data_IF_924598450670
#
_entry.id   IF_924598450670
#
_cell.length_a   1.000
_cell.length_b   1.000
_cell.length_c   1.000
_cell.angle_alpha   90.00
_cell.angle_beta   90.00
_cell.angle_gamma   90.00
#
_symmetry.space_group_name_H-M   'P 1'
#
loop_
_entity.id
_entity.type
_entity.pdbx_description
1 polymer ?
#
# COMPACT_ATOMS: atom_id res chain seq x y z
N UNK A 1 26.67 52.72 7.30
CA UNK A 1 26.27 51.78 7.80
C UNK A 1 25.69 50.28 7.31
N UNK A 2 26.19 50.51 5.72
CA UNK A 2 25.41 49.37 4.87
C UNK A 2 26.41 48.15 4.69
N UNK A 3 27.46 47.85 4.91
CA UNK A 3 28.53 46.85 5.49
C UNK A 3 28.69 45.93 6.09
N UNK A 4 27.76 46.63 6.87
CA UNK A 4 27.52 45.00 8.33
C UNK A 4 26.67 44.22 7.66
N UNK A 5 25.72 44.43 6.96
CA UNK A 5 23.72 43.80 6.45
C UNK A 5 24.56 42.41 5.41
N UNK A 6 25.44 42.87 4.45
CA UNK A 6 26.17 41.66 3.58
C UNK A 6 26.81 40.86 4.39
N UNK A 7 27.59 41.29 4.93
CA UNK A 7 28.50 39.86 6.00
C UNK A 7 27.20 38.69 6.53
N UNK A 8 26.24 39.58 7.27
CA UNK A 8 25.31 38.35 8.20
C UNK A 8 24.59 37.53 6.80
N UNK A 9 23.92 37.89 5.79
CA UNK A 9 23.16 37.46 5.24
C UNK A 9 24.25 36.13 4.20
N UNK A 10 25.88 36.49 4.26
CA UNK A 10 26.87 35.37 3.49
C UNK A 10 26.96 34.15 4.63
N UNK A 11 27.04 34.82 5.74
CA UNK A 11 27.38 33.34 6.67
C UNK A 11 26.10 32.96 7.14
N UNK A 12 25.28 33.40 7.13
CA UNK A 12 23.68 32.41 7.12
C UNK A 12 23.24 31.54 6.31
N UNK A 13 23.74 31.93 5.02
CA UNK A 13 23.07 31.13 3.78
C UNK A 13 24.22 30.45 3.59
N UNK A 14 25.79 30.35 4.14
CA UNK A 14 26.47 29.27 4.01
C UNK A 14 26.17 28.36 5.39
N UNK A 15 25.64 28.73 6.19
CA UNK A 15 25.28 27.91 7.32
C UNK A 15 24.30 26.71 7.01
N UNK A 16 22.95 27.17 6.60
CA UNK A 16 21.74 26.86 5.98
C UNK A 16 22.42 25.93 5.15
N UNK A 17 23.05 25.89 4.04
CA UNK A 17 23.80 24.89 3.01
C UNK A 17 24.58 23.79 3.88
N UNK A 18 25.18 24.30 4.53
CA UNK A 18 25.81 22.94 5.40
C UNK A 18 25.33 22.19 6.36
N UNK A 19 24.64 23.25 7.04
CA UNK A 19 23.28 22.37 7.73
C UNK A 19 22.52 20.94 6.93
N UNK A 20 21.97 21.48 6.06
CA UNK A 20 21.65 20.46 4.53
C UNK A 20 22.34 19.43 4.31
N UNK A 21 23.84 19.51 3.62
CA UNK A 21 24.36 19.06 3.47
C UNK A 21 24.99 17.79 4.50
N UNK A 22 25.32 18.63 5.80
CA UNK A 22 25.74 17.51 6.90
C UNK A 22 24.39 16.51 7.55
N UNK A 23 23.27 17.08 7.27
CA UNK A 23 21.97 16.33 7.68
C UNK A 23 22.06 14.90 6.25
N UNK A 24 22.17 15.18 5.39
CA UNK A 24 22.15 14.73 3.95
C UNK A 24 23.40 13.43 4.39
N UNK A 25 24.33 14.03 4.54
CA UNK A 25 25.85 12.73 4.76
C UNK A 25 25.38 11.71 6.17
N UNK A 26 24.91 12.64 7.39
CA UNK A 26 24.78 11.86 8.62
C UNK A 26 22.95 11.00 7.80
N UNK A 27 22.29 11.04 7.08
CA UNK A 27 21.32 10.10 6.76
C UNK A 27 22.19 8.96 6.03
N UNK A 28 22.86 8.99 5.10
CA UNK A 28 23.08 8.33 4.32
C UNK A 28 24.33 7.27 4.73
N UNK A 29 24.92 7.12 6.01
CA UNK A 29 24.73 6.19 6.84
C UNK A 29 24.14 5.15 7.49
N UNK A 30 23.17 5.88 7.65
CA UNK A 30 21.80 5.61 8.61
C UNK A 30 20.84 4.48 7.94
N UNK A 31 20.85 4.92 6.75
CA UNK A 31 19.13 4.43 6.26
C UNK A 31 19.70 4.11 4.63
N UNK A 32 19.00 3.31 3.87
CA UNK A 32 19.43 2.82 2.64
C UNK A 32 18.22 3.58 1.82
N UNK A 33 16.60 3.43 2.29
CA UNK A 33 15.90 4.29 0.98
C UNK A 33 14.93 5.58 1.84
N UNK A 34 15.08 6.81 1.17
CA UNK A 34 14.13 7.83 1.96
C UNK A 34 13.11 8.22 1.03
N UNK A 35 11.90 7.71 1.52
CA UNK A 35 10.54 8.13 0.90
C UNK A 35 10.01 9.16 1.34
N UNK A 36 10.09 10.40 0.41
CA UNK A 36 9.05 11.85 0.70
C UNK A 36 7.52 11.12 0.22
N UNK A 37 6.89 11.44 0.81
CA UNK A 37 5.48 10.54 0.83
C UNK A 37 4.86 12.27 0.08
N UNK A 38 4.96 13.61 -0.42
CA UNK A 38 4.79 14.17 -0.56
C UNK A 38 5.27 14.79 -2.13
N UNK A 39 6.40 14.38 -2.35
CA UNK A 39 7.16 14.22 -3.89
C UNK A 39 6.81 14.79 -5.07
N UNK A 40 5.37 13.28 -4.94
CA UNK A 40 4.86 13.81 -6.15
C UNK A 40 3.87 14.44 -6.34
N UNK A 41 2.94 15.60 -5.60
CA UNK A 41 2.55 16.87 -5.54
C UNK A 41 3.28 17.74 -6.05
N UNK A 42 4.67 17.33 -5.81
CA UNK A 42 5.55 18.71 -6.07
C UNK A 42 5.38 18.50 -7.75
N UNK A 43 5.44 17.77 -8.44
CA UNK A 43 5.51 17.56 -10.22
C UNK A 43 3.81 18.37 -10.60
N UNK A 44 3.03 18.16 -9.68
CA UNK A 44 2.04 18.92 -10.26
C UNK A 44 1.23 19.88 -9.85
N UNK A 45 0.63 20.90 -10.76
CA UNK A 45 0.03 21.69 -10.22
C UNK A 45 -1.51 21.57 -9.69
N UNK A 46 -2.29 21.80 -8.76
CA UNK A 46 -3.40 21.41 -8.17
C UNK A 46 -4.48 22.37 -9.15
N UNK A 47 -5.83 21.80 -9.82
CA UNK A 47 -6.59 22.65 -10.21
C UNK A 47 -7.15 23.36 -9.61
N UNK A 48 -7.51 22.99 -7.68
CA UNK A 48 -7.88 23.84 -7.09
C UNK A 48 -7.62 23.63 -5.75
N UNK A 49 -6.90 24.64 -4.75
CA UNK A 49 -6.80 24.51 -3.89
C UNK A 49 -7.67 25.17 -2.89
N UNK A 50 -8.20 24.47 -1.75
CA UNK A 50 -8.92 25.16 -0.81
C UNK A 50 -8.87 24.84 0.67
N UNK A 51 -9.94 25.66 1.69
CA UNK A 51 -9.34 25.56 3.02
C UNK A 51 -10.53 24.74 3.20
N UNK A 52 -10.88 23.33 3.95
CA UNK A 52 -12.26 22.66 4.90
C UNK A 52 -11.51 22.73 6.49
N UNK A 53 -12.04 23.38 7.37
CA UNK A 53 -11.61 23.33 8.69
C UNK A 53 -10.20 23.63 8.95
N UNK A 54 -9.76 24.18 8.61
CA UNK A 54 -8.40 24.79 8.39
C UNK A 54 -7.22 23.59 7.92
N UNK A 55 -7.77 22.35 7.59
CA UNK A 55 -6.96 21.54 6.39
C UNK A 55 -7.02 22.13 4.98
N UNK A 56 -5.43 22.22 4.48
CA UNK A 56 -5.11 22.37 3.08
C UNK A 56 -5.61 21.10 1.96
N UNK A 57 -6.69 21.23 1.38
CA UNK A 57 -7.20 19.98 0.34
C UNK A 57 -6.32 20.76 -1.36
N UNK A 58 -5.82 20.20 -1.93
CA UNK A 58 -5.14 20.30 -2.88
C UNK A 58 -6.20 19.21 -4.21
N UNK A 59 -6.71 19.82 -5.16
CA UNK A 59 -7.76 18.91 -5.99
C UNK A 59 -7.05 19.02 -7.01
N UNK A 60 -7.46 17.75 -7.86
CA UNK A 60 -6.48 17.37 -9.16
C UNK A 60 -7.72 16.96 -9.98
N UNK A 61 -7.96 17.39 -11.05
CA UNK A 61 -8.91 16.55 -12.13
C UNK A 61 -7.99 15.75 -12.97
N UNK A 62 -8.27 14.43 -13.35
CA UNK A 62 -7.37 13.57 -14.25
C UNK A 62 -8.51 13.47 -15.38
N UNK A 63 -7.15 13.19 -16.71
CA UNK A 63 -8.58 13.00 -17.83
C UNK A 63 -8.21 11.11 -17.51
N UNK A 64 -9.12 10.70 -18.76
CA UNK A 64 -8.69 9.36 -19.18
C UNK A 64 -7.32 8.42 -19.02
N UNK A 65 -6.59 9.24 -19.58
CA UNK A 65 -4.92 8.82 -19.54
C UNK A 65 -4.79 9.16 -18.51
N UNK A 66 -4.76 9.34 -17.17
CA UNK A 66 -4.46 9.92 -16.04
C UNK A 66 -3.44 10.44 -15.90
N UNK A 67 -2.67 11.44 -16.74
CA UNK A 67 -1.46 12.32 -17.20
C UNK A 67 -1.36 13.12 -15.70
N UNK A 68 -2.84 13.79 -15.31
CA UNK A 68 -2.40 14.83 -14.18
C UNK A 68 -2.74 14.12 -12.87
N UNK A 69 -2.51 12.88 -12.56
CA UNK A 69 -2.96 12.17 -11.20
C UNK A 69 -1.73 12.04 -10.69
N UNK A 70 -1.19 12.76 -9.53
CA UNK A 70 -0.73 12.33 -8.35
C UNK A 70 -0.30 10.96 -7.58
N UNK A 71 -1.41 10.44 -8.16
CA UNK A 71 -1.80 8.84 -7.67
C UNK A 71 -0.88 8.03 -8.19
N UNK A 72 -0.88 8.29 -9.63
CA UNK A 72 -0.91 7.15 -10.95
C UNK A 72 0.52 7.68 -11.64
N UNK A 73 1.15 8.77 -11.44
CA UNK A 73 2.05 9.50 -12.14
C UNK A 73 3.52 9.05 -11.47
N UNK A 74 3.60 7.52 -11.81
CA UNK A 74 5.03 6.84 -11.29
C UNK A 74 5.34 6.86 -10.26
N UNK A 75 5.51 5.21 -10.27
CA UNK A 75 6.43 4.73 -8.89
C UNK A 75 7.11 5.68 -7.72
N UNK A 76 6.95 5.13 -6.56
CA UNK A 76 7.19 5.27 -5.48
C UNK A 76 8.89 4.74 -5.79
N UNK A 77 8.60 4.29 -6.17
CA UNK A 77 10.42 3.99 -6.57
C UNK A 77 11.20 5.31 -7.50
N UNK A 78 10.96 6.17 -7.85
CA UNK A 78 11.53 7.39 -7.85
C UNK A 78 12.18 7.92 -6.97
N UNK A 79 11.88 7.51 -5.78
CA UNK A 79 12.26 8.37 -4.63
C UNK A 79 13.37 7.35 -3.63
N UNK A 80 13.89 6.18 -4.28
CA UNK A 80 15.12 5.76 -4.17
C UNK A 80 16.19 6.26 -3.90
N UNK A 81 16.93 6.84 -3.02
CA UNK A 81 18.26 6.87 -2.94
C UNK A 81 19.00 5.54 -3.16
N UNK A 82 18.69 4.71 -4.08
CA UNK A 82 18.76 3.09 -4.12
C UNK A 82 20.08 3.20 -3.70
N UNK A 83 20.28 2.67 -2.27
CA UNK A 83 21.49 1.61 -1.49
C UNK A 83 21.70 0.43 -2.57
N UNK A 84 22.66 0.23 -3.09
CA UNK A 84 23.12 -0.89 -3.64
C UNK A 84 23.11 -2.15 -2.20
N UNK A 85 22.40 -2.15 -0.89
CA UNK A 85 23.02 -3.04 0.00
C UNK A 85 21.73 -4.18 0.28
N UNK A 86 22.89 -5.32 -0.47
CA UNK A 86 22.51 -6.65 -0.04
C UNK A 86 21.85 -6.96 1.52
N UNK A 87 20.53 -6.59 1.36
CA UNK A 87 20.24 -7.13 2.75
C UNK A 87 20.35 -8.83 2.97
N UNK A 88 20.70 -8.96 4.26
CA UNK A 88 20.61 -10.79 4.49
C UNK A 88 20.12 -11.27 5.65
N UNK A 89 18.75 -12.29 5.49
CA UNK A 89 18.51 -13.18 6.35
C UNK A 89 19.00 -13.24 8.10
N UNK A 90 18.63 -12.07 8.87
CA UNK A 90 19.08 -12.57 9.89
C UNK A 90 18.92 -13.56 10.81
N UNK A 91 20.31 -14.54 11.70
CA UNK A 91 20.11 -15.82 12.45
C UNK A 91 19.38 -15.45 13.74
N UNK A 92 18.42 -16.19 14.56
CA UNK A 92 17.60 -15.45 15.69
C UNK A 92 18.51 -15.29 16.80
N UNK A 93 19.72 -14.79 17.43
CA UNK A 93 20.36 -14.68 17.79
C UNK A 93 20.65 -12.40 17.34
N UNK A 94 20.96 -13.06 16.01
CA UNK A 94 21.20 -11.32 15.59
C UNK A 94 19.68 -10.89 14.97
N UNK A 95 18.45 -11.46 15.03
CA UNK A 95 17.21 -10.70 15.51
C UNK A 95 16.66 -10.59 16.66
N UNK A 96 16.88 -11.17 17.35
CA UNK A 96 16.67 -11.16 19.07
C UNK A 96 17.44 -9.99 19.38
N UNK A 97 18.82 -9.66 19.37
CA UNK A 97 19.63 -8.10 19.68
C UNK A 97 18.96 -6.91 18.78
N UNK A 98 18.22 -7.13 17.62
CA UNK A 98 17.59 -6.16 17.20
C UNK A 98 16.30 -5.80 17.27
N UNK A 99 15.61 -6.87 17.61
CA UNK A 99 14.07 -6.48 18.55
C UNK A 99 14.38 -6.02 19.66
N UNK A 100 15.04 -6.72 20.51
CA UNK A 100 16.06 -5.89 22.37
C UNK A 100 15.86 -4.53 21.70
N UNK A 101 16.79 -4.36 21.10
CA UNK A 101 16.97 -2.46 21.02
C UNK A 101 16.20 -2.01 20.16
N UNK A 102 15.13 -2.64 19.56
CA UNK A 102 13.61 -1.67 19.70
C UNK A 102 13.09 -1.59 20.51
N UNK A 103 12.67 -2.88 21.20
CA UNK A 103 11.60 -2.98 22.67
C UNK A 103 11.65 -2.06 23.38
N UNK A 104 13.03 -1.65 23.69
CA UNK A 104 14.12 -1.33 24.41
C UNK A 104 13.36 0.18 24.68
N UNK A 105 13.65 1.23 23.02
CA UNK A 105 13.21 2.32 22.82
C UNK A 105 11.61 2.58 22.57
N UNK A 106 10.68 1.61 21.91
CA UNK A 106 9.92 1.65 21.53
C UNK A 106 8.78 1.50 22.01
N UNK A 107 9.06 0.45 23.57
CA UNK A 107 8.22 -0.36 23.76
C UNK A 107 7.84 -1.36 23.64
N UNK A 108 6.40 -2.26 23.96
CA UNK A 108 5.97 -3.23 23.78
C UNK A 108 5.12 -2.96 22.16
N UNK A 109 4.98 -3.83 21.34
CA UNK A 109 4.74 -3.90 19.83
C UNK A 109 3.27 -3.46 19.59
N UNK A 110 2.62 -3.19 19.18
CA UNK A 110 1.16 -2.62 18.64
C UNK A 110 0.26 -4.14 18.11
N UNK A 111 1.28 -4.51 16.95
CA UNK A 111 1.07 -6.43 16.14
C UNK A 111 2.43 -6.86 16.42
N UNK A 112 2.00 -8.22 16.17
CA UNK A 112 3.08 -8.76 15.72
C UNK A 112 2.58 -10.09 14.69
N UNK A 113 3.12 -9.98 13.42
CA UNK A 113 2.48 -11.20 12.42
C UNK A 113 3.21 -12.55 12.61
N UNK A 114 2.94 -13.51 12.73
CA UNK A 114 3.57 -14.90 12.92
C UNK A 114 3.28 -15.38 11.23
N UNK A 115 4.38 -16.13 10.31
CA UNK A 115 3.86 -16.57 9.75
C UNK A 115 4.14 -18.56 9.85
N UNK A 116 3.59 -18.95 9.03
CA UNK A 116 3.50 -20.73 9.19
C UNK A 116 3.94 -20.88 8.26
N UNK A 117 5.05 -21.82 8.01
CA UNK A 117 5.86 -22.55 6.84
C UNK A 117 5.66 -23.68 6.30
N UNK A 118 4.74 -24.12 5.67
CA UNK A 118 4.40 -25.56 5.54
C UNK A 118 5.35 -25.84 4.47
N UNK A 119 5.97 -26.99 4.48
CA UNK A 119 6.58 -27.85 3.81
C UNK A 119 6.08 -28.10 2.45
N UNK A 120 6.01 -28.17 1.40
CA UNK A 120 5.21 -28.23 0.08
C UNK A 120 6.08 -29.62 -0.54
N UNK A 121 5.71 -30.69 0.07
CA UNK A 121 6.60 -32.04 -0.90
C UNK A 121 6.12 -31.78 -2.32
N UNK A 122 6.92 -31.22 -3.17
CA UNK A 122 6.90 -31.02 -4.73
C UNK A 122 7.85 -32.64 -5.25
N UNK A 123 7.15 -33.39 -5.66
CA UNK A 123 7.33 -34.59 -6.15
C UNK A 123 8.22 -33.77 -7.40
N UNK A 124 8.96 -34.31 -7.71
CA UNK A 124 9.98 -33.47 -8.91
C UNK A 124 10.90 -32.48 -8.80
N UNK A 125 12.19 -32.34 -9.03
CA UNK A 125 13.40 -32.13 -9.33
C UNK A 125 14.13 -30.58 -8.45
N UNK A 126 15.02 -31.28 -8.01
CA UNK A 126 16.54 -30.31 -7.31
C UNK A 126 16.15 -28.88 -7.31
N UNK A 127 15.78 -28.44 -6.90
CA UNK A 127 16.41 -26.79 -6.06
C UNK A 127 15.98 -26.16 -5.40
N UNK A 128 14.56 -26.27 -5.18
CA UNK A 128 13.88 -25.07 -4.43
C UNK A 128 12.58 -25.91 -3.73
N UNK A 129 12.43 -25.90 -2.29
CA UNK A 129 11.35 -26.35 -1.62
C UNK A 129 10.42 -25.24 -1.98
N UNK A 130 8.85 -25.49 -2.01
CA UNK A 130 8.40 -24.46 -1.88
C UNK A 130 7.65 -24.28 -0.63
N UNK A 131 7.37 -23.34 -0.44
CA UNK A 131 6.86 -23.28 1.16
C UNK A 131 5.23 -22.39 0.97
N UNK A 132 4.23 -22.81 1.50
CA UNK A 132 3.01 -22.32 1.27
C UNK A 132 2.90 -21.25 2.54
N UNK A 133 2.63 -20.17 2.82
CA UNK A 133 2.78 -19.09 4.01
C UNK A 133 1.43 -19.17 4.88
N UNK A 134 1.53 -19.22 5.95
CA UNK A 134 -0.06 -19.05 6.33
C UNK A 134 0.27 -17.91 7.30
N UNK A 135 -0.44 -16.48 7.17
CA UNK A 135 -0.52 -15.51 7.88
C UNK A 135 -0.92 -15.28 9.67
N UNK A 136 -0.92 -14.99 10.37
CA UNK A 136 -1.45 -14.98 11.43
C UNK A 136 -1.20 -13.32 12.60
N UNK A 137 -2.25 -12.85 12.42
CA UNK A 137 -1.61 -11.57 13.05
C UNK A 137 -1.98 -11.85 14.86
N UNK A 138 -1.12 -11.02 15.64
CA UNK A 138 -1.39 -11.26 16.99
C UNK A 138 -1.41 -9.93 17.46
N UNK A 139 -2.40 -9.25 18.21
CA UNK A 139 -2.63 -8.08 19.01
C UNK A 139 -2.21 -7.91 20.09
N UNK A 140 -1.79 -6.62 20.64
CA UNK A 140 -2.14 -6.68 22.28
C UNK A 140 -0.44 -7.22 23.09
N UNK A 141 0.30 -7.64 22.13
CA UNK A 141 1.53 -8.37 22.96
C UNK A 141 2.00 -7.20 23.51
N UNK A 142 2.10 -7.82 24.91
CA UNK A 142 2.67 -7.12 26.56
C UNK A 142 4.21 -7.31 26.41
N UNK A 143 5.13 -7.51 25.32
CA UNK A 143 6.46 -8.20 26.08
C UNK A 143 7.08 -6.76 25.60
N UNK A 144 8.40 -7.04 26.46
CA UNK A 144 9.10 -6.21 26.65
C UNK A 144 10.74 -6.56 26.41
N UNK A 145 10.69 -8.00 25.40
CA UNK A 145 11.85 -8.47 25.34
C UNK A 145 11.63 -9.42 24.25
N UNK A 146 12.64 -9.64 23.03
CA UNK A 146 12.42 -10.41 21.93
C UNK A 146 11.75 -11.74 21.98
N UNK A 147 12.85 -12.52 23.59
CA UNK A 147 12.21 -13.23 23.86
C UNK A 147 10.64 -13.56 24.54
N UNK A 148 10.38 -12.53 25.42
CA UNK A 148 8.93 -12.38 26.03
C UNK A 148 7.83 -12.44 24.83
N UNK A 149 8.61 -11.69 23.59
CA UNK A 149 7.42 -11.51 22.65
C UNK A 149 7.30 -12.86 21.96
N UNK A 150 8.49 -13.96 21.80
CA UNK A 150 8.36 -15.33 21.56
C UNK A 150 7.69 -16.01 22.13
N UNK A 151 8.02 -15.92 23.28
CA UNK A 151 6.83 -16.93 24.37
C UNK A 151 5.50 -16.34 24.40
N UNK A 152 5.05 -15.37 24.21
CA UNK A 152 3.78 -14.57 23.94
C UNK A 152 3.04 -15.28 22.61
N UNK A 153 3.87 -15.27 21.42
CA UNK A 153 3.63 -16.01 20.22
C UNK A 153 3.26 -17.28 20.24
N UNK A 154 4.33 -18.35 20.81
CA UNK A 154 4.34 -19.49 21.21
C UNK A 154 2.90 -19.91 22.17
N UNK A 155 2.48 -19.22 23.11
CA UNK A 155 1.34 -19.55 23.89
C UNK A 155 0.08 -19.20 23.42
N UNK A 156 -0.10 -18.17 22.30
CA UNK A 156 -0.88 -17.86 20.97
C UNK A 156 -1.39 -18.93 20.12
N UNK A 157 -0.04 -19.63 19.72
CA UNK A 157 0.05 -20.19 18.57
C UNK A 157 0.04 -21.82 18.99
N UNK A 158 0.38 -22.65 20.39
CA UNK A 158 0.74 -23.48 20.65
C UNK A 158 1.95 -24.46 20.06
N UNK A 159 2.43 -23.82 19.22
CA UNK A 159 3.67 -24.10 18.28
C UNK A 159 5.06 -23.11 18.71
N UNK A 160 5.90 -23.74 18.36
CA UNK A 160 7.38 -23.21 18.44
C UNK A 160 7.42 -22.55 17.68
N UNK A 161 7.94 -21.26 17.66
CA UNK A 161 8.21 -19.66 16.70
C UNK A 161 9.60 -18.93 16.84
N UNK A 162 10.23 -19.46 15.69
CA UNK A 162 11.47 -19.33 15.43
C UNK A 162 11.55 -17.48 15.06
N UNK A 163 12.45 -17.31 15.56
CA UNK A 163 13.16 -16.04 15.15
C UNK A 163 14.12 -15.62 13.88
N UNK A 164 14.45 -16.72 13.84
CA UNK A 164 15.35 -16.66 12.26
C UNK A 164 15.04 -17.61 11.14
N UNK A 165 15.12 -16.96 10.64
CA UNK A 165 15.02 -17.93 8.79
C UNK A 165 15.72 -18.81 9.04
N UNK A 166 16.73 -18.31 9.13
CA UNK A 166 18.20 -19.45 8.74
C UNK A 166 17.58 -20.65 9.78
N UNK A 167 16.81 -20.71 10.94
CA UNK A 167 16.68 -21.69 11.79
C UNK A 167 15.42 -22.83 11.28
N UNK A 168 14.63 -21.83 10.87
CA UNK A 168 13.33 -22.29 9.49
C UNK A 168 13.89 -23.46 9.09
N UNK A 169 14.67 -22.87 7.79
CA UNK A 169 15.63 -23.36 6.33
C UNK A 169 15.98 -24.44 6.89
N UNK A 170 16.50 -24.24 8.25
CA UNK A 170 17.39 -25.84 9.24
C UNK A 170 16.50 -26.86 9.58
N UNK A 171 15.19 -26.24 10.07
CA UNK A 171 14.20 -27.14 10.34
C UNK A 171 13.29 -28.14 9.56
N UNK A 172 13.30 -27.33 8.36
CA UNK A 172 12.61 -27.81 7.46
C UNK A 172 13.56 -28.74 6.21
N UNK A 173 14.34 -28.58 6.03
CA UNK A 173 16.33 -29.02 5.63
C UNK A 173 15.86 -30.75 7.08
N UNK A 174 15.88 -30.65 7.90
CA UNK A 174 15.97 -31.69 9.53
C UNK A 174 14.40 -32.22 9.24
N UNK A 175 13.83 -31.95 8.14
CA UNK A 175 12.17 -32.69 7.93
C UNK A 175 11.08 -32.28 8.82
N UNK A 176 10.92 -31.11 9.47
CA UNK A 176 9.68 -30.16 9.96
C UNK A 176 8.72 -30.44 8.93
N UNK A 177 7.42 -30.47 9.26
CA UNK A 177 6.39 -30.18 8.20
C UNK A 177 6.44 -29.00 8.07
N UNK A 178 6.13 -28.49 9.20
CA UNK A 178 5.68 -27.18 9.67
C UNK A 178 6.32 -26.16 10.41
N UNK A 179 6.42 -25.02 10.66
CA UNK A 179 7.42 -24.60 11.07
C UNK A 179 6.95 -23.21 11.08
N UNK A 180 6.44 -22.23 12.32
CA UNK A 180 6.10 -21.01 12.31
C UNK A 180 7.26 -20.21 12.89
N UNK A 181 7.47 -18.87 12.16
CA UNK A 181 8.30 -18.11 13.17
C UNK A 181 7.57 -16.74 12.83
N UNK A 182 8.36 -15.98 13.46
CA UNK A 182 7.90 -13.99 13.51
C UNK A 182 8.37 -13.66 11.93
N UNK A 183 7.27 -13.23 11.66
CA UNK A 183 7.38 -12.48 10.15
C UNK A 183 7.83 -10.69 10.28
N UNK A 184 6.64 -10.17 11.01
CA UNK A 184 6.64 -9.19 11.29
C UNK A 184 6.71 -8.75 12.59
N UNK A 185 6.84 -7.29 13.32
CA UNK A 185 6.48 -6.99 14.64
C UNK A 185 6.46 -5.35 13.84
N UNK A 186 5.68 -4.69 14.77
CA UNK A 186 5.00 -3.51 14.61
C UNK A 186 4.90 -2.37 15.46
N UNK A 187 5.28 -1.45 15.55
CA UNK A 187 4.81 -0.47 16.53
C UNK A 187 4.46 0.50 15.34
N UNK A 188 3.27 1.22 16.37
CA UNK A 188 2.70 2.55 16.02
C UNK A 188 2.15 2.91 17.28
N UNK A 189 2.75 4.46 16.96
CA UNK A 189 2.12 5.58 18.04
C UNK A 189 2.05 7.02 17.07
N UNK A 190 1.46 7.94 18.01
CA UNK A 190 0.84 9.35 17.19
C UNK A 190 2.53 9.80 16.21
N UNK A 191 3.61 9.54 16.78
CA UNK A 191 4.78 10.14 15.81
C UNK A 191 5.27 9.33 15.10
N UNK A 192 5.53 8.34 15.21
CA UNK A 192 6.16 7.21 14.54
C UNK A 192 5.35 5.68 14.28
N UNK A 193 5.73 4.92 12.80
CA UNK A 193 5.17 3.72 12.91
C UNK A 193 6.92 3.05 12.21
N UNK A 194 7.15 1.96 13.15
CA UNK A 194 7.98 1.02 12.91
C UNK A 194 7.73 -0.29 12.59
N UNK A 195 7.83 -1.15 11.23
CA UNK A 195 7.79 -2.47 10.69
C UNK A 195 9.43 -3.10 10.57
N UNK A 196 9.87 -4.33 11.88
CA UNK A 196 10.54 -5.21 11.50
C UNK A 196 9.90 -5.92 10.56
N UNK A 197 10.65 -6.22 9.04
CA UNK A 197 10.13 -7.30 8.63
C UNK A 197 11.05 -8.50 8.77
N UNK A 198 10.93 -9.77 9.12
CA UNK A 198 11.68 -10.97 9.08
C UNK A 198 11.58 -11.56 8.25
N UNK A 199 11.57 -11.70 7.05
CA UNK A 199 11.10 -12.58 5.66
C UNK A 199 12.30 -13.72 5.10
N UNK A 200 11.63 -14.41 4.67
CA UNK A 200 12.30 -15.72 3.67
C UNK A 200 13.48 -14.66 3.26
N UNK A 201 13.29 -13.82 2.71
CA UNK A 201 14.33 -12.87 1.60
C UNK A 201 15.23 -11.95 2.12
N UNK A 202 15.23 -11.13 3.20
CA UNK A 202 15.42 -9.75 3.45
C UNK A 202 14.97 -9.61 4.89
N UNK A 203 15.97 -9.08 5.68
CA UNK A 203 15.14 -8.07 6.85
C UNK A 203 15.60 -7.12 7.05
N UNK A 204 14.15 -6.17 6.70
CA UNK A 204 13.77 -4.78 6.76
C UNK A 204 13.41 -4.23 7.78
N UNK A 205 13.47 -2.84 7.86
CA UNK A 205 13.20 -1.50 9.19
C UNK A 205 12.90 -0.70 8.15
N UNK A 206 11.38 -0.71 8.18
CA UNK A 206 10.41 0.09 7.40
C UNK A 206 10.29 1.48 8.90
N UNK A 207 10.89 2.84 8.67
CA UNK A 207 10.06 3.34 9.86
C UNK A 207 9.04 4.95 8.49
N UNK A 208 8.39 4.94 9.01
CA UNK A 208 7.57 5.91 8.79
C UNK A 208 6.92 7.22 9.44
N UNK A 209 6.88 8.48 9.50
CA UNK A 209 6.96 9.55 10.69
C UNK A 209 6.72 10.91 10.20
N UNK A 210 6.25 11.86 10.75
CA UNK A 210 5.61 13.05 10.66
C UNK A 210 6.91 13.91 11.06
N UNK A 211 7.48 13.56 11.89
CA UNK A 211 8.91 13.97 12.85
C UNK A 211 10.34 13.59 12.53
N UNK A 212 11.22 13.83 11.80
CA UNK A 212 12.39 13.35 10.53
C UNK A 212 13.28 13.42 12.03
N UNK A 213 13.58 14.14 12.53
CA UNK A 213 14.43 14.45 13.69
C UNK A 213 14.38 12.99 14.74
N UNK A 214 13.19 12.77 15.22
CA UNK A 214 12.98 11.40 15.56
C UNK A 214 12.84 10.40 15.65
N UNK A 215 12.78 10.36 13.99
CA UNK A 215 13.08 9.03 14.02
C UNK A 215 14.45 8.62 12.94
N UNK A 216 15.23 10.14 12.98
CA UNK A 216 16.61 9.92 12.87
C UNK A 216 16.98 9.57 14.70
N UNK A 217 17.02 10.07 15.52
CA UNK A 217 16.85 9.59 16.57
C UNK A 217 17.00 8.17 16.94
N UNK A 218 16.01 7.96 17.05
CA UNK A 218 15.67 6.67 17.15
C UNK A 218 16.60 5.59 16.22
N UNK A 219 16.89 5.75 14.73
CA UNK A 219 17.58 5.13 14.19
C UNK A 219 19.27 4.73 14.42
N UNK A 220 19.48 6.28 14.58
CA UNK A 220 20.77 6.48 15.37
C UNK A 220 21.23 5.41 16.34
N UNK A 221 19.90 5.25 17.42
CA UNK A 221 19.97 5.07 18.99
C UNK A 221 20.09 3.60 18.71
N UNK A 222 19.41 2.59 17.96
CA UNK A 222 19.28 1.60 17.05
C UNK A 222 20.40 0.59 16.63
N UNK A 223 21.00 1.40 15.90
CA UNK A 223 22.67 1.32 15.23
C UNK A 223 23.83 1.03 16.22
N UNK A 224 23.67 2.11 17.32
CA UNK A 224 24.64 2.32 18.09
C UNK A 224 24.75 1.16 19.28
N UNK A 225 23.66 0.60 19.13
CA UNK A 225 22.85 -0.76 19.98
C UNK A 225 22.97 -2.34 19.33
N UNK A 226 23.23 -2.19 18.49
CA UNK A 226 23.02 -3.41 17.62
C UNK A 226 24.63 -3.16 16.88
N UNK A 227 25.26 -2.11 16.87
CA UNK A 227 26.49 -2.56 16.10
C UNK A 227 26.22 -2.96 14.21
N UNK A 228 27.17 -3.93 14.58
CA UNK A 228 27.50 -4.22 12.98
C UNK A 228 26.31 -5.24 12.39
N UNK A 229 25.19 -5.36 13.30
CA UNK A 229 24.16 -6.07 12.73
C UNK A 229 22.98 -5.21 11.92
N UNK A 230 23.67 -3.76 12.53
CA UNK A 230 22.58 -2.58 11.88
C UNK A 230 22.87 -2.86 9.69
N UNK A 231 23.80 -2.98 9.57
CA UNK A 231 24.61 -3.25 8.23
C UNK A 231 24.13 -4.47 7.52
N UNK A 232 23.26 -5.58 8.28
CA UNK A 232 23.08 -6.35 7.34
C UNK A 232 21.20 -6.42 7.27
N UNK A 233 20.90 -4.76 7.46
CA UNK A 233 19.34 -4.84 7.59
C UNK A 233 19.02 -3.67 6.77
N UNK A 234 17.86 -3.75 5.76
CA UNK A 234 17.16 -2.64 5.21
C UNK A 234 17.04 -1.78 6.04
N UNK A 235 17.41 -0.61 5.83
CA UNK A 235 16.53 0.32 6.69
C UNK A 235 15.79 1.75 5.61
N UNK A 236 14.63 1.75 5.74
CA UNK A 236 13.67 2.45 4.42
C UNK A 236 12.87 3.52 5.79
N UNK A 237 13.20 4.67 5.37
CA UNK A 237 12.61 5.98 6.37
C UNK A 237 12.00 6.59 4.91
N UNK A 238 10.12 6.36 5.83
CA UNK A 238 9.27 6.70 4.99
C UNK A 238 8.82 8.45 5.90
N UNK A 239 8.79 9.44 5.23
CA UNK A 239 8.52 10.63 5.95
C UNK A 239 7.30 11.65 4.90
N UNK A 240 6.42 12.06 5.71
CA UNK A 240 5.02 12.77 5.22
C UNK A 240 4.45 13.78 6.51
N UNK A 241 3.59 14.71 5.80
CA UNK A 241 2.97 15.57 6.35
C UNK A 241 2.15 14.91 7.91
N UNK A 242 1.86 13.95 8.04
CA UNK A 242 1.28 13.41 9.36
C UNK A 242 1.03 12.03 8.92
N UNK A 243 1.08 10.92 9.77
CA UNK A 243 0.88 9.53 10.06
C UNK A 243 -0.91 9.40 10.05
N UNK A 244 -0.70 8.47 9.24
CA UNK A 244 -2.19 8.04 9.03
C UNK A 244 -2.42 7.11 10.20
N UNK A 245 -3.59 7.36 11.06
CA UNK A 245 -4.05 6.14 11.81
C UNK A 245 -4.60 4.42 11.54
N UNK A 246 -4.14 3.77 11.73
CA UNK A 246 -4.37 2.36 11.51
C UNK A 246 -5.30 1.66 12.40
N UNK A 247 -6.34 2.64 12.97
CA UNK A 247 -7.30 1.52 13.57
C UNK A 247 -8.31 1.61 12.97
N UNK A 248 -9.27 0.22 13.01
CA UNK A 248 -10.77 -0.09 12.42
C UNK A 248 -11.85 1.22 12.70
N UNK A 249 -11.82 1.92 13.32
CA UNK A 249 -12.88 2.78 13.05
C UNK A 249 -12.24 3.70 12.48
N UNK A 250 -11.28 4.39 12.06
CA UNK A 250 -10.58 5.00 11.04
C UNK A 250 -11.01 4.46 9.88
N UNK A 251 -10.52 3.66 9.65
CA UNK A 251 -10.89 2.66 8.23
C UNK A 251 -12.60 2.87 8.22
N UNK A 252 -13.20 2.29 8.96
CA UNK A 252 -14.72 1.87 9.02
C UNK A 252 -15.49 3.44 8.56
N UNK A 253 -14.73 4.88 9.22
CA UNK A 253 -15.36 6.24 9.25
C UNK A 253 -14.96 6.22 7.19
N UNK A 254 -13.95 6.72 6.88
CA UNK A 254 -13.47 6.75 5.74
C UNK A 254 -14.48 5.79 4.23
N UNK A 255 -14.84 4.29 4.87
CA UNK A 255 -15.59 3.73 4.10
C UNK A 255 -16.88 4.07 4.28
N UNK A 256 -17.42 4.36 5.40
CA UNK A 256 -18.71 4.44 5.25
C UNK A 256 -19.10 6.25 4.68
N UNK A 257 -17.99 6.72 4.61
CA UNK A 257 -17.62 8.36 4.43
C UNK A 257 -18.21 8.11 2.76
N UNK A 258 -17.54 6.77 2.06
CA UNK A 258 -17.18 7.00 0.41
C UNK A 258 -18.91 6.45 -0.11
N UNK A 259 -19.41 5.23 0.57
CA UNK A 259 -20.28 4.59 0.94
C UNK A 259 -21.47 5.27 0.72
N UNK A 260 -21.47 6.49 1.65
CA UNK A 260 -22.54 7.71 1.74
C UNK A 260 -22.67 8.50 0.58
N UNK A 261 -21.83 9.01 -0.17
CA UNK A 261 -21.51 10.07 -1.10
C UNK A 261 -21.92 8.92 -2.59
N UNK A 262 -21.69 7.71 -2.63
CA UNK A 262 -21.64 6.80 -3.69
C UNK A 262 -23.30 7.33 -3.61
N UNK A 263 -24.06 6.90 -2.67
CA UNK A 263 -25.54 6.85 -2.53
C UNK A 263 -25.86 8.42 -2.63
N UNK A 264 -25.70 9.09 -2.45
CA UNK A 264 -25.72 10.20 -2.56
C UNK A 264 -26.07 10.96 -3.66
N UNK A 265 -24.83 10.52 -4.53
CA UNK A 265 -24.21 10.91 -5.94
C UNK A 265 -25.18 10.16 -6.90
N UNK A 266 -25.33 8.63 -6.51
CA UNK A 266 -26.06 7.45 -7.69
C UNK A 266 -25.24 6.93 -8.69
N UNK A 267 -23.98 7.09 -8.34
CA UNK A 267 -22.57 7.28 -9.43
C UNK A 267 -22.38 5.51 -9.97
N UNK A 268 -22.39 4.48 -8.82
CA UNK A 268 -22.43 3.27 -8.66
C UNK A 268 -23.28 2.91 -9.46
N UNK A 269 -22.80 1.75 -10.64
CA UNK A 269 -23.46 1.24 -11.46
C UNK A 269 -22.62 -0.11 -11.88
N UNK A 270 -23.41 -1.09 -12.38
CA UNK A 270 -23.15 -2.59 -12.35
C UNK A 270 -23.13 -2.57 -13.73
N UNK A 271 -21.97 -3.35 -14.29
CA UNK A 271 -21.57 -3.26 -15.40
C UNK A 271 -21.56 -4.67 -16.21
N UNK A 272 -22.38 -4.81 -16.52
CA UNK A 272 -23.01 -6.45 -17.09
C UNK A 272 -22.38 -6.58 -18.94
N UNK A 273 -21.96 -8.61 -19.12
CA UNK A 273 -22.16 -8.62 -20.10
C UNK A 273 -23.20 -9.31 -20.83
N UNK A 274 -23.49 -9.00 -21.88
CA UNK A 274 -24.35 -9.28 -22.51
C UNK A 274 -25.49 -10.79 -22.27
N UNK A 275 -24.73 -11.63 -21.46
CA UNK A 275 -25.37 -12.86 -20.53
C UNK A 275 -26.03 -12.60 -19.34
N UNK A 276 -25.51 -10.98 -18.97
CA UNK A 276 -26.00 -10.38 -17.25
C UNK A 276 -25.22 -11.01 -15.95
N UNK A 277 -24.05 -11.57 -16.56
CA UNK A 277 -22.66 -11.54 -15.62
C UNK A 277 -21.94 -10.55 -15.44
N UNK A 278 -21.72 -10.16 -14.13
CA UNK A 278 -21.36 -9.17 -13.78
C UNK A 278 -20.12 -8.80 -13.72
N UNK A 279 -19.80 -7.94 -14.79
CA UNK A 279 -18.07 -8.05 -15.46
C UNK A 279 -17.65 -6.48 -14.94
N UNK A 280 -18.60 -5.73 -14.05
CA UNK A 280 -17.13 -4.53 -13.13
C UNK A 280 -18.40 -4.01 -12.40
N UNK A 281 -17.93 -3.04 -11.60
CA UNK A 281 -18.94 -1.81 -10.30
C UNK A 281 -17.88 -0.91 -11.35
N UNK A 282 -18.80 0.15 -11.68
CA UNK A 282 -17.90 1.26 -11.88
C UNK A 282 -18.69 2.86 -10.87
N UNK A 283 -17.57 3.87 -11.16
CA UNK A 283 -18.44 5.37 -10.50
C UNK A 283 -18.32 4.72 -8.72
N UNK A 284 -17.22 3.52 -7.96
CA UNK A 284 -17.04 3.91 -6.27
C UNK A 284 -15.97 4.55 -6.08
N UNK A 285 -16.19 5.07 -5.39
CA UNK A 285 -15.25 6.27 -4.28
C UNK A 285 -14.24 5.77 -4.16
N UNK A 286 -12.53 6.21 -3.92
CA UNK A 286 -11.95 5.39 -3.44
C UNK A 286 -10.80 6.65 -2.84
N UNK A 287 -10.50 5.86 -1.33
CA UNK A 287 -9.38 6.54 -0.08
C UNK A 287 -8.29 5.53 -0.63
N UNK A 288 -6.93 5.96 -0.65
CA UNK A 288 -5.52 5.67 -1.04
C UNK A 288 -5.02 5.81 -0.19
N UNK A 289 -4.04 5.72 0.60
CA UNK A 289 -2.83 5.89 1.24
C UNK A 289 -1.36 5.01 1.02
N UNK A 290 -0.75 5.42 -0.08
CA UNK A 290 0.34 4.45 -0.85
C UNK A 290 1.62 4.76 0.58
N UNK A 291 1.66 4.99 1.53
CA UNK A 291 2.44 4.99 2.51
C UNK A 291 1.33 5.17 4.01
N UNK A 292 1.99 4.67 5.16
CA UNK A 292 1.87 5.02 6.00
C UNK A 292 1.80 6.56 6.31
N UNK A 293 2.21 6.96 5.99
CA UNK A 293 2.38 8.87 6.27
C UNK A 293 1.76 9.68 4.83
N UNK A 294 1.03 10.47 5.17
CA UNK A 294 0.12 11.00 4.45
C UNK A 294 1.10 11.38 2.90
N UNK A 295 0.38 12.11 2.10
CA UNK A 295 -1.28 12.63 1.76
C UNK A 295 -1.93 11.05 1.69
N UNK A 296 -3.56 11.19 2.47
CA UNK A 296 -4.40 10.35 1.83
C UNK A 296 -5.06 10.93 1.01
N UNK A 297 -5.36 10.29 -0.21
CA UNK A 297 -5.74 10.28 -1.65
C UNK A 297 -7.42 10.02 -1.46
N UNK A 298 -8.54 10.74 -2.01
CA UNK A 298 -9.95 10.64 -2.26
C UNK A 298 -10.06 11.07 -3.53
N UNK A 299 -10.24 9.26 -4.16
CA UNK A 299 -10.43 9.73 -5.69
C UNK A 299 -12.04 9.61 -5.72
N UNK A 300 -12.66 10.84 -6.18
CA UNK A 300 -14.29 11.08 -6.59
C UNK A 300 -14.41 10.81 -7.79
N UNK A 301 -15.72 9.36 -8.76
CA UNK A 301 -16.01 9.55 -9.98
C UNK A 301 -16.38 10.76 -10.72
N UNK A 302 -16.85 11.10 -11.96
CA UNK A 302 -17.74 12.12 -12.33
C UNK A 302 -17.97 11.19 -13.69
N UNK A 303 -18.79 9.70 -13.53
CA UNK A 303 -19.37 9.29 -14.88
C UNK A 303 -20.25 9.58 -16.02
N UNK A 304 -19.82 9.84 -16.54
CA UNK A 304 -20.30 10.94 -17.72
C UNK A 304 -19.49 12.04 -18.74
N UNK A 305 -18.29 12.59 -17.68
CA UNK A 305 -17.42 13.19 -18.67
C UNK A 305 -17.88 14.67 -17.97
N UNK A 306 -18.34 14.83 -17.07
CA UNK A 306 -18.57 16.37 -16.85
C UNK A 306 -18.21 16.86 -15.71
N UNK A 307 -16.50 17.20 -15.96
CA UNK A 307 -15.53 17.92 -15.05
C UNK A 307 -16.34 18.78 -13.86
N UNK A 308 -16.34 18.37 -12.90
CA UNK A 308 -16.35 19.19 -11.09
C UNK A 308 -16.04 20.69 -11.74
N UNK A 309 -17.22 21.65 -11.83
CA UNK A 309 -16.35 22.92 -11.32
C UNK A 309 -16.30 22.75 -9.86
N UNK A 310 -15.14 24.14 -9.97
CA UNK A 310 -15.22 24.49 -7.97
C UNK A 310 -15.77 24.23 -6.99
N UNK A 311 -16.62 24.99 -7.41
CA UNK A 311 -18.33 24.68 -6.37
C UNK A 311 -18.83 22.96 -6.05
N UNK A 312 -18.58 22.35 -7.53
CA UNK A 312 -19.17 21.12 -6.48
C UNK A 312 -18.09 20.73 -6.06
N UNK A 313 -17.05 20.78 -6.39
CA UNK A 313 -15.54 19.96 -5.83
C UNK A 313 -15.67 20.44 -4.23
N UNK A 314 -15.58 21.69 -4.10
CA UNK A 314 -15.45 21.92 -2.60
C UNK A 314 -16.77 21.42 -1.89
N UNK A 315 -17.87 21.41 -2.81
CA UNK A 315 -19.36 21.05 -1.61
C UNK A 315 -18.84 19.08 -1.26
N UNK A 316 -18.35 18.41 -2.44
CA UNK A 316 -18.00 17.16 -2.27
C UNK A 316 -17.01 16.89 -1.41
N UNK A 317 -16.11 17.65 -0.88
CA UNK A 317 -15.06 17.49 -0.47
C UNK A 317 -15.03 17.93 1.28
N UNK A 318 -16.12 18.64 0.92
CA UNK A 318 -16.94 18.94 3.04
C UNK A 318 -17.40 18.56 3.13
N UNK A 319 -18.60 17.45 2.13
CA UNK A 319 -19.61 16.46 2.80
C UNK A 319 -18.18 15.51 3.32
N UNK A 320 -17.34 14.61 2.29
CA UNK A 320 -16.51 13.50 2.51
C UNK A 320 -15.88 14.19 3.80
N UNK A 321 -15.49 15.15 4.35
CA UNK A 321 -14.83 15.70 5.61
C UNK A 321 -16.21 15.83 6.97
N UNK A 322 -16.75 16.02 6.89
CA UNK A 322 -17.83 16.24 7.43
C UNK A 322 -17.98 14.80 7.99
N UNK A 323 -18.43 13.91 6.78
CA UNK A 323 -18.54 12.41 7.72
C UNK A 323 -17.35 11.41 8.06
N UNK A 324 -16.72 11.53 7.16
CA UNK A 324 -15.03 10.89 7.81
C UNK A 324 -14.76 11.36 9.00
N UNK A 325 -15.35 12.51 9.52
CA UNK A 325 -14.56 13.27 10.70
C UNK A 325 -12.77 13.81 10.63
N UNK A 326 -11.95 13.23 9.46
CA UNK A 326 -10.96 13.50 8.79
C UNK A 326 -10.48 14.68 7.85
N UNK A 327 -9.70 15.20 8.48
CA UNK A 327 -9.21 16.23 7.23
C UNK A 327 -7.78 16.72 7.99
N UNK A 328 -6.29 16.12 7.64
CA UNK A 328 -5.01 16.23 7.34
C UNK A 328 -4.45 17.07 6.42
N UNK A 329 -3.95 18.30 6.82
CA UNK A 329 -2.87 18.67 5.81
C UNK A 329 -1.50 18.31 5.10
N UNK A 330 -1.85 17.70 3.56
CA UNK A 330 -2.25 18.55 2.80
C UNK A 330 -3.30 16.87 2.87
N UNK A 331 -4.64 17.59 2.35
CA UNK A 331 -5.66 15.65 2.16
C UNK A 331 -5.53 16.11 0.28
N UNK A 332 -5.74 15.36 -0.55
CA UNK A 332 -5.68 15.27 -1.87
C UNK A 332 -6.73 14.59 -2.45
N UNK A 333 -7.61 15.28 -3.29
CA UNK A 333 -8.50 14.75 -3.79
C UNK A 333 -8.19 14.94 -5.29
N UNK A 334 -8.73 13.75 -6.00
CA UNK A 334 -8.39 13.25 -7.01
C UNK A 334 -10.39 13.05 -7.76
N UNK A 335 -10.58 14.08 -8.93
CA UNK A 335 -11.74 13.29 -9.69
C UNK A 335 -11.50 12.88 -10.82
N UNK A 336 -11.99 11.63 -11.16
CA UNK A 336 -11.54 10.35 -12.46
C UNK A 336 -12.70 10.57 -13.32
N UNK A 337 -13.08 10.74 -14.81
CA UNK A 337 -13.61 9.81 -15.27
C UNK A 337 -14.09 8.71 -15.53
N UNK A 338 -13.43 7.89 -14.94
CA UNK A 338 -13.98 6.84 -14.75
C UNK A 338 -13.11 5.91 -13.22
N UNK A 339 -13.95 5.45 -12.56
CA UNK A 339 -13.63 5.06 -11.00
C UNK A 339 -14.17 3.00 -11.29
N UNK A 340 -13.30 2.30 -10.40
CA UNK A 340 -14.28 0.90 -10.59
C UNK A 340 -13.89 -0.10 -10.10
N UNK A 341 -14.08 -1.40 -10.30
CA UNK A 341 -13.36 -3.07 -10.33
C UNK A 341 -13.97 -3.57 -11.26
N UNK A 342 -12.80 -3.99 -12.19
CA UNK A 342 -13.39 -5.17 -12.87
C UNK A 342 -12.89 -6.34 -13.04
N UNK A 343 -14.26 -7.46 -12.91
CA UNK A 343 -13.74 -8.82 -12.73
C UNK A 343 -13.09 -9.09 -13.91
N UNK A 344 -12.59 -10.47 -13.77
CA UNK A 344 -11.95 -11.56 -15.12
C UNK A 344 -13.37 -12.14 -15.22
N UNK A 345 -14.15 -12.36 -15.63
CA UNK A 345 -15.09 -13.07 -16.10
C UNK A 345 -14.43 -14.15 -17.27
N UNK A 346 -15.10 -14.89 -17.36
CA UNK A 346 -14.96 -15.75 -18.90
C UNK A 346 -15.88 -15.42 -19.57
N UNK A 347 -15.27 -15.21 -21.06
CA UNK A 347 -16.54 -15.06 -22.26
C UNK A 347 -17.98 -15.82 -22.33
N UNK A 348 -18.75 -15.06 -21.93
CA UNK A 348 -20.11 -15.64 -22.34
C UNK A 348 -20.29 -15.96 -23.75
N UNK A 349 -19.70 -17.17 -23.94
CA UNK A 349 -19.20 -17.92 -25.60
C UNK A 349 -18.66 -17.03 -26.27
N UNK A 350 -17.84 -17.99 -26.59
CA UNK A 350 -17.10 -17.66 -27.56
C UNK A 350 -17.08 -17.53 -29.10
N UNK A 351 -17.19 -16.16 -29.53
CA UNK A 351 -17.65 -15.52 -30.90
C UNK A 351 -17.84 -16.75 -31.93
N UNK A 352 -17.03 -17.57 -31.74
CA UNK A 352 -17.14 -18.83 -32.53
C UNK A 352 -18.53 -19.35 -33.08
N UNK A 353 -19.23 -20.08 -31.22
CA UNK A 353 -19.92 -20.28 -31.15
C UNK A 353 -21.12 -19.56 -31.73
N UNK A 354 -21.33 -18.40 -31.31
CA UNK A 354 -22.55 -17.23 -31.67
C UNK A 354 -22.90 -17.45 -33.22
N UNK A 355 -21.36 -17.16 -33.95
CA UNK A 355 -21.96 -17.07 -35.25
C UNK A 355 -22.50 -18.84 -35.89
N UNK A 356 -21.77 -19.57 -34.97
CA UNK A 356 -22.32 -21.36 -35.86
C UNK A 356 -23.81 -21.32 -35.38
N UNK A 357 -24.05 -20.83 -35.07
CA UNK A 357 -25.87 -20.88 -34.09
C UNK A 357 -26.70 -20.35 -34.79
N UNK A 358 -26.26 -18.91 -35.23
CA UNK A 358 -26.71 -18.30 -36.16
C UNK A 358 -26.90 -18.64 -37.64
N UNK A 359 -25.70 -18.97 -38.51
CA UNK A 359 -25.20 -20.08 -39.46
C UNK A 359 -25.97 -21.26 -39.21
N UNK A 360 -26.04 -22.02 -38.22
CA UNK A 360 -27.32 -23.08 -38.28
C UNK A 360 -28.69 -22.95 -38.07
N UNK A 361 -29.26 -21.78 -37.70
CA UNK A 361 -30.69 -21.17 -37.36
C UNK A 361 -31.17 -20.97 -39.46
N UNK A 362 -29.91 -19.84 -39.82
CA UNK A 362 -30.20 -19.53 -40.74
C UNK A 362 -30.30 -20.50 -42.03
N UNK A 363 -29.45 -21.63 -42.31
CA UNK A 363 -29.34 -22.95 -42.81
C UNK A 363 -30.66 -23.73 -42.60
N UNK A 364 -31.44 -23.83 -41.43
CA UNK A 364 -32.80 -24.53 -41.03
C UNK A 364 -33.57 -23.70 -41.44
N UNK A 365 -33.77 -22.66 -41.91
CA UNK A 365 -34.93 -21.63 -42.05
C UNK A 365 -34.82 -22.05 -43.65
N UNK A 366 -33.56 -21.95 -44.30
CA UNK A 366 -33.68 -21.97 -45.94
C UNK A 366 -33.91 -23.57 -46.14
N UNK A 367 -33.53 -24.28 -45.51
CA UNK A 367 -33.74 -25.77 -45.82
C UNK A 367 -35.46 -25.90 -45.52
N UNK A 368 -36.02 -25.28 -44.75
CA UNK A 368 -37.35 -25.55 -44.74
C UNK A 368 -38.23 -24.70 -45.54
N UNK A 369 -37.64 -23.61 -46.10
CA UNK A 369 -38.58 -22.70 -47.13
C UNK A 369 -38.02 -23.51 -48.13
N UNK A 370 -36.86 -23.80 -48.71
CA UNK A 370 -36.98 -24.80 -50.11
C UNK A 370 -37.53 -25.92 -50.08
N UNK A 371 -38.12 -26.53 -48.76
CA UNK A 371 -38.62 -27.62 -48.97
C UNK A 371 -40.49 -27.40 -48.87
N UNK A 372 -40.64 -26.23 -48.59
CA UNK A 372 -42.18 -25.89 -48.67
C UNK A 372 -41.90 -25.09 -50.26
N UNK A 373 -41.27 -25.09 -50.57
CA UNK A 373 -41.65 -24.39 -52.04
C UNK A 373 -41.32 -25.96 -53.06
N UNK A 374 -40.54 -26.42 -52.93
CA UNK A 374 -40.44 -28.28 -53.67
C UNK A 374 -41.71 -28.85 -53.25
N UNK A 375 -42.42 -29.07 -52.11
CA UNK A 375 -43.28 -29.55 -51.79
C UNK A 375 -45.04 -28.76 -52.69
N UNK A 376 -44.89 -27.37 -53.05
CA UNK A 376 -45.64 -26.95 -53.57
C UNK A 376 -45.63 -27.36 -55.27
N UNK A 377 -44.34 -27.32 -55.75
CA UNK A 377 -44.36 -27.79 -57.30
C UNK A 377 -44.61 -29.41 -57.44
N UNK A 378 -44.47 -30.57 -56.53
CA UNK A 378 -45.14 -31.82 -56.47
C UNK A 378 -46.30 -31.61 -56.48
N UNK A 379 -47.50 -30.77 -56.11
CA UNK A 379 -48.50 -31.35 -55.81
C UNK A 379 -49.54 -30.13 -56.90
N UNK A 380 -48.63 -29.43 -58.07
CA UNK A 380 -49.26 -28.81 -59.02
C UNK A 380 -48.76 -29.88 -60.07
#
# INVERSE_FOLDING_TARGET
MVKSLLTTYAITGVLLLTSVWVAAVDLSGLVDDVINATSPLERFQPNYVFYVNGCKVLVFITDFDEKNSPLTAGNITDLHILSNKSSTPLNSTQAERLLDALLKRLGPPSKVTVAMAHRRVVVEDNSSIPVTLEWRDLLHIAASTARGLREEAERALGEEVLLGLKDVREAIRAGRQEVAYLADVVWQNKDVRVVITLDLYHTSLDVATADLAKAVELLRGVREEVGPIYDLVRVTLKYGPYLLPRDEKFRAALINATQTIEKELGTVREVRDVCGHLLGIEGTMHTFAPLATGPLYVVFPFPGGTVPDRATAERLVRRFVELSGFCESPLVVEFWPKTGIDFLVPECIPRTLLFAIVAAVGAAVAVAVGLLMLKRRLVS
#
